data_IF_550494662391
#
_entry.id   IF_550494662391
#
_cell.length_a   1.000
_cell.length_b   1.000
_cell.length_c   1.000
_cell.angle_alpha   90.00
_cell.angle_beta   90.00
_cell.angle_gamma   90.00
#
_symmetry.space_group_name_H-M   'P 1'
#
loop_
_entity.id
_entity.type
_entity.pdbx_description
1 polymer ?
#
# COMPACT_ATOMS: atom_id res chain seq x y z
N UNK A 1 18.15 15.71 7.16
CA UNK A 1 16.66 14.57 7.32
C UNK A 1 16.49 13.56 6.72
N UNK A 2 16.58 12.65 7.06
CA UNK A 2 16.34 11.60 5.73
C UNK A 2 14.79 11.56 4.90
N UNK A 3 14.93 11.60 3.53
CA UNK A 3 13.32 11.61 3.30
C UNK A 3 12.64 10.41 3.84
N UNK A 4 11.76 11.01 4.35
CA UNK A 4 10.62 9.96 5.12
C UNK A 4 9.84 9.39 4.75
N UNK A 5 9.97 9.23 3.07
CA UNK A 5 9.58 8.64 1.97
C UNK A 5 9.81 8.70 0.70
N UNK A 6 10.17 7.53 0.01
CA UNK A 6 11.21 7.26 -1.25
C UNK A 6 10.45 7.58 -2.21
N UNK A 7 10.24 7.92 -3.67
CA UNK A 7 9.58 7.54 -4.92
C UNK A 7 9.64 6.72 -5.01
N UNK A 8 8.71 4.91 -5.36
CA UNK A 8 9.24 4.05 -6.32
C UNK A 8 8.55 4.09 -7.21
N UNK A 9 9.04 3.48 -8.88
CA UNK A 9 7.69 2.91 -9.73
C UNK A 9 7.73 1.48 -9.08
N UNK A 10 6.56 1.12 -10.00
CA UNK A 10 5.71 -0.14 -9.77
C UNK A 10 4.73 -0.67 -10.69
N UNK A 11 4.94 -1.82 -11.26
CA UNK A 11 3.64 -2.37 -12.33
C UNK A 11 2.94 -2.80 -11.64
N UNK A 12 1.63 -2.81 -12.05
CA UNK A 12 0.27 -3.48 -11.16
C UNK A 12 -0.44 -3.58 -12.47
N UNK A 13 -1.31 -4.87 -12.32
CA UNK A 13 -1.74 -5.35 -13.67
C UNK A 13 -3.55 -4.33 -13.61
N UNK A 14 -3.70 -3.56 -14.27
CA UNK A 14 -4.95 -2.67 -14.90
C UNK A 14 -6.40 -3.50 -13.82
N UNK A 15 -6.66 -4.23 -13.79
CA UNK A 15 -7.88 -4.88 -12.79
C UNK A 15 -7.54 -4.35 -11.64
N UNK A 16 -6.14 -4.91 -11.26
CA UNK A 16 -5.92 -4.73 -9.53
C UNK A 16 -5.86 -3.00 -9.29
N UNK A 17 -4.68 -2.71 -10.24
CA UNK A 17 -5.11 -0.67 -10.06
C UNK A 17 -6.04 0.05 -10.15
N UNK A 18 -7.00 -0.51 -10.89
CA UNK A 18 -8.32 0.04 -10.87
C UNK A 18 -9.26 -0.16 -9.60
N UNK A 19 -9.23 -1.23 -9.00
CA UNK A 19 -9.69 -1.67 -7.68
C UNK A 19 -8.88 -0.69 -6.08
N UNK A 20 -7.35 -0.90 -6.11
CA UNK A 20 -6.86 0.29 -5.27
C UNK A 20 -7.17 1.28 -5.54
N UNK A 21 -7.60 2.00 -6.41
CA UNK A 21 -7.70 3.45 -6.94
C UNK A 21 -9.33 3.52 -6.61
N UNK A 22 -10.19 2.86 -6.83
CA UNK A 22 -11.28 2.81 -6.50
C UNK A 22 -11.28 2.78 -4.46
N UNK A 23 -10.52 1.93 -4.13
CA UNK A 23 -10.65 2.05 -2.47
C UNK A 23 -10.05 2.95 -1.79
N UNK A 24 -9.05 3.52 -2.38
CA UNK A 24 -8.40 4.96 -2.40
C UNK A 24 -9.28 6.00 -1.71
N UNK A 25 -10.06 6.14 -3.37
CA UNK A 25 -11.27 7.75 -3.21
C UNK A 25 -12.49 7.48 -2.54
N UNK A 26 -12.44 6.42 -1.87
CA UNK A 26 -13.52 5.62 -0.97
C UNK A 26 -13.48 6.18 0.29
N UNK A 27 -12.02 6.11 0.27
CA UNK A 27 -11.45 6.31 1.44
C UNK A 27 -10.55 8.12 2.31
N UNK A 28 -10.84 9.05 1.13
CA UNK A 28 -10.72 10.13 0.86
C UNK A 28 -9.20 10.74 0.93
N UNK A 29 -8.33 9.30 0.08
CA UNK A 29 -7.04 9.36 0.40
C UNK A 29 -6.17 9.00 -1.23
N UNK A 30 -4.86 9.62 -1.52
CA UNK A 30 -4.16 9.25 -2.82
C UNK A 30 -3.69 7.71 -2.74
N UNK A 31 -3.24 7.31 -3.72
CA UNK A 31 -3.16 5.75 -4.48
C UNK A 31 -1.79 5.59 -3.50
N UNK A 32 -1.39 6.07 -3.53
CA UNK A 32 0.50 5.71 -2.97
C UNK A 32 0.07 5.74 -1.34
N UNK A 33 -0.75 6.82 -0.83
CA UNK A 33 -1.28 6.11 0.20
C UNK A 33 -2.10 5.13 0.82
N UNK A 34 -2.77 5.12 -0.06
CA UNK A 34 -3.32 4.21 0.25
C UNK A 34 -2.82 2.37 -0.17
N UNK A 35 -1.66 2.35 -1.46
CA UNK A 35 -1.45 1.22 -1.04
C UNK A 35 -0.47 1.35 -0.06
N UNK A 36 0.16 2.04 0.55
CA UNK A 36 1.45 2.21 1.72
C UNK A 36 0.59 1.64 3.01
N UNK A 37 -0.37 1.83 3.26
CA UNK A 37 -1.25 1.01 4.72
C UNK A 37 -1.60 -0.43 4.31
N UNK A 38 -1.72 -0.78 3.09
CA UNK A 38 -2.46 -2.39 2.99
C UNK A 38 -0.81 -3.04 3.08
N UNK A 39 0.02 -2.30 2.50
CA UNK A 39 1.93 -3.24 2.89
C UNK A 39 2.14 -3.05 4.14
N UNK A 40 1.83 -2.11 4.89
CA UNK A 40 1.91 -2.35 6.00
C UNK A 40 0.92 -3.33 7.22
N UNK A 41 -0.15 -3.44 6.59
CA UNK A 41 -0.82 -4.47 7.45
C UNK A 41 -0.34 -5.49 6.70
N UNK A 42 -0.11 -5.63 5.59
CA UNK A 42 0.59 -7.07 5.22
C UNK A 42 1.92 -7.23 5.55
N UNK A 43 2.11 -6.34 5.83
CA UNK A 43 4.34 -6.88 6.72
C UNK A 43 3.74 -7.24 7.76
N UNK A 44 3.35 -6.36 8.64
CA UNK A 44 2.33 -6.58 10.28
C UNK A 44 2.27 -7.93 10.90
N UNK A 45 1.45 -8.76 9.50
CA UNK A 45 1.14 -9.96 9.34
C UNK A 45 1.42 -11.00 8.53
N UNK A 46 2.78 -10.85 8.55
CA UNK A 46 3.76 -11.76 8.26
C UNK A 46 4.55 -11.94 9.20
N UNK A 47 5.15 -10.49 10.16
CA UNK A 47 5.68 -10.99 10.78
C UNK A 47 5.14 -11.38 12.53
N UNK A 48 3.78 -11.55 12.56
CA UNK A 48 2.97 -12.17 13.55
C UNK A 48 3.10 -13.36 13.04
N UNK A 49 2.88 -14.07 11.73
CA UNK A 49 3.17 -15.68 11.66
C UNK A 49 4.30 -15.88 11.65
N UNK A 50 5.06 -15.22 11.63
CA UNK A 50 6.97 -16.23 11.60
C UNK A 50 7.36 -15.77 13.31
N UNK A 51 6.76 -14.84 14.19
CA UNK A 51 6.64 -15.18 15.56
C UNK A 51 5.52 -15.30 16.42
N UNK A 52 4.98 -17.04 16.37
CA UNK A 52 3.92 -17.62 17.26
C UNK A 52 4.89 -17.19 18.45
#
# INVERSE_FOLDING_TARGET
>A
MKPLKSKVSLTLDQPVLEKIQKLAEQQDRSLSSYINLVLRAHLEELEHKTNP
#
